data_IF_054830727495
#
_entry.id   IF_054830727495
#
_cell.length_a   1.000
_cell.length_b   1.000
_cell.length_c   1.000
_cell.angle_alpha   90.00
_cell.angle_beta   90.00
_cell.angle_gamma   90.00
#
_symmetry.space_group_name_H-M   'P 1'
#
loop_
_entity.id
_entity.type
_entity.pdbx_description
1 polymer ?
#
# COMPACT_ATOMS: atom_id res chain seq x y z
N UNK A 1 10.09 -2.88 5.08
CA UNK A 1 11.56 -3.57 4.67
C UNK A 1 12.54 -2.17 5.25
N UNK A 2 12.50 -0.73 4.67
CA UNK A 2 13.78 0.09 4.93
C UNK A 2 13.39 0.16 6.88
N UNK A 3 12.41 0.27 6.91
CA UNK A 3 11.82 0.66 8.21
C UNK A 3 11.95 -0.42 9.20
N UNK A 4 12.02 -0.88 9.11
CA UNK A 4 11.98 -2.51 9.75
C UNK A 4 13.23 -3.23 10.96
N UNK A 5 13.30 -2.98 11.90
CA UNK A 5 14.33 -3.23 12.75
C UNK A 5 15.08 -4.19 12.52
N UNK A 6 15.86 -4.23 12.30
CA UNK A 6 16.83 -5.53 12.95
C UNK A 6 16.84 -6.28 14.35
N UNK A 7 17.45 -7.35 14.72
CA UNK A 7 18.09 -6.99 16.75
C UNK A 7 18.66 -6.41 16.94
N UNK A 8 19.21 -4.86 16.51
CA UNK A 8 20.05 -3.96 17.21
C UNK A 8 19.22 -2.83 17.23
N UNK A 9 18.31 -3.43 16.93
CA UNK A 9 16.87 -1.86 16.67
C UNK A 9 17.38 -1.01 15.32
N UNK A 10 18.51 -1.39 14.42
CA UNK A 10 18.88 -0.82 13.09
C UNK A 10 17.91 -1.00 11.78
N UNK A 11 17.70 -0.35 10.63
CA UNK A 11 16.95 -0.48 9.74
C UNK A 11 17.82 -2.37 9.43
N UNK A 12 16.66 -3.31 9.36
CA UNK A 12 17.68 -4.50 8.79
C UNK A 12 17.83 -4.98 7.25
N UNK A 13 17.50 -3.83 6.41
CA UNK A 13 17.52 -4.08 5.23
C UNK A 13 17.69 -2.25 4.00
N UNK A 14 19.06 -3.08 3.79
CA UNK A 14 19.55 -1.34 2.99
C UNK A 14 18.66 -0.36 1.32
N UNK A 15 18.80 0.76 1.47
CA UNK A 15 18.26 1.28 0.40
C UNK A 15 18.67 -0.05 -1.18
N UNK A 16 19.68 -0.27 -1.48
CA UNK A 16 20.20 -1.06 -2.50
C UNK A 16 19.11 -2.74 -2.43
N UNK A 17 19.29 -3.34 -1.31
CA UNK A 17 18.49 -4.59 -0.82
C UNK A 17 17.23 -4.14 -1.44
N UNK A 18 16.46 -2.98 -1.40
CA UNK A 18 15.25 -3.00 -2.69
C UNK A 18 15.31 -3.46 -4.06
N UNK A 19 16.23 -2.91 -4.48
CA UNK A 19 15.82 -3.51 -5.94
C UNK A 19 16.95 -4.61 -6.26
N UNK A 20 17.37 -5.63 -5.73
CA UNK A 20 17.52 -6.76 -5.21
C UNK A 20 16.27 -7.76 -5.06
N UNK A 21 15.58 -7.05 -3.83
CA UNK A 21 14.60 -7.83 -3.92
C UNK A 21 13.33 -7.71 -4.92
N UNK A 22 13.41 -6.46 -5.52
CA UNK A 22 12.55 -7.03 -6.93
C UNK A 22 12.85 -7.31 -7.73
N UNK A 23 13.92 -7.25 -8.20
CA UNK A 23 14.61 -8.21 -9.06
C UNK A 23 14.64 -9.85 -8.93
N UNK A 24 14.66 -10.53 -7.70
CA UNK A 24 14.50 -11.81 -6.76
C UNK A 24 12.54 -12.27 -6.94
N UNK A 25 12.24 -11.52 -6.61
CA UNK A 25 11.04 -11.70 -6.47
C UNK A 25 9.79 -11.27 -7.05
N UNK A 26 9.93 -9.84 -7.97
CA UNK A 26 8.94 -9.90 -8.74
C UNK A 26 8.51 -11.48 -9.98
N UNK A 27 9.33 -11.81 -10.07
CA UNK A 27 8.53 -12.57 -11.25
C UNK A 27 7.73 -14.17 -10.70
N UNK A 28 8.12 -14.12 -9.51
CA UNK A 28 7.33 -15.05 -8.58
C UNK A 28 6.09 -14.81 -8.28
N UNK A 29 5.94 -13.07 -7.40
CA UNK A 29 4.88 -12.83 -7.06
C UNK A 29 4.12 -12.61 -8.60
N UNK A 30 4.40 -11.90 -9.69
CA UNK A 30 3.63 -11.86 -10.59
C UNK A 30 3.98 -12.25 -11.93
N UNK A 31 4.17 -13.88 -11.78
CA UNK A 31 4.39 -15.29 -12.71
C UNK A 31 3.50 -14.72 -14.31
N UNK A 32 4.61 -14.59 -15.38
CA UNK A 32 4.13 -14.39 -16.46
C UNK A 32 3.57 -15.80 -17.57
N UNK A 33 2.25 -15.59 -17.78
CA UNK A 33 1.49 -16.70 -18.29
C UNK A 33 1.95 -16.50 -19.74
N UNK A 34 3.26 -17.31 -20.22
CA UNK A 34 3.40 -17.79 -21.43
C UNK A 34 3.06 -18.53 -22.59
N UNK A 35 1.28 -18.73 -22.35
CA UNK A 35 0.23 -19.25 -23.10
C UNK A 35 -0.10 -18.99 -24.28
N UNK A 36 -0.06 -19.19 -25.67
CA UNK A 36 -1.11 -18.99 -26.63
C UNK A 36 -1.35 -18.28 -26.95
N UNK A 37 -3.08 -18.57 -25.78
CA UNK A 37 -4.52 -18.19 -25.70
C UNK A 37 -4.36 -16.66 -24.66
N UNK A 38 -2.95 -16.23 -24.35
CA UNK A 38 -3.42 -15.29 -23.38
C UNK A 38 -4.79 -14.36 -23.12
N UNK A 39 -4.87 -13.62 -24.44
CA UNK A 39 -5.49 -12.83 -24.52
C UNK A 39 -7.13 -12.81 -24.17
N UNK A 40 -7.40 -14.01 -24.39
CA UNK A 40 -8.72 -14.65 -23.77
C UNK A 40 -8.76 -14.88 -22.68
N UNK A 41 -7.76 -15.74 -21.89
CA UNK A 41 -7.91 -16.02 -20.77
C UNK A 41 -7.47 -14.94 -19.53
N UNK A 42 -6.86 -13.78 -20.11
CA UNK A 42 -6.98 -13.05 -19.60
C UNK A 42 -7.97 -12.05 -19.27
N UNK A 43 -9.37 -11.93 -20.24
CA UNK A 43 -10.76 -11.10 -20.09
C UNK A 43 -11.17 -12.57 -19.08
N UNK A 44 -11.37 -13.07 -19.12
CA UNK A 44 -12.21 -14.45 -18.75
C UNK A 44 -11.63 -14.56 -16.67
N UNK A 45 -10.49 -14.11 -16.23
CA UNK A 45 -9.79 -14.17 -15.04
C UNK A 45 -10.01 -13.00 -14.50
N UNK A 46 -9.93 -11.84 -15.45
CA UNK A 46 -10.43 -10.76 -14.84
C UNK A 46 -11.97 -10.88 -14.16
N UNK A 47 -12.75 -11.50 -14.72
CA UNK A 47 -14.25 -11.80 -14.22
C UNK A 47 -14.73 -12.70 -13.69
N UNK A 48 -13.38 -13.52 -13.09
CA UNK A 48 -13.89 -14.76 -12.10
C UNK A 48 -12.73 -14.49 -11.02
N UNK A 49 -11.60 -13.79 -10.52
CA UNK A 49 -11.08 -13.46 -9.40
C UNK A 49 -9.94 -12.19 -9.62
N UNK A 50 -8.71 -12.14 -8.64
CA UNK A 50 -7.49 -11.23 -9.30
C UNK A 50 -7.24 -12.37 -10.00
N UNK A 51 -6.30 -11.12 -10.76
CA UNK A 51 -4.96 -11.54 -11.88
C UNK A 51 -3.95 -12.68 -11.01
N UNK A 52 -3.56 -12.47 -9.61
CA UNK A 52 -2.96 -13.04 -9.41
C UNK A 52 -3.25 -13.49 -7.72
N UNK A 53 -2.96 -14.32 -7.55
CA UNK A 53 -3.44 -15.30 -5.71
C UNK A 53 -2.75 -14.64 -4.66
N UNK A 54 -1.52 -14.10 -5.13
CA UNK A 54 -0.72 -13.63 -3.68
C UNK A 54 -0.24 -14.00 -3.06
N UNK A 55 -0.50 -15.35 -3.34
CA UNK A 55 -0.02 -16.43 -1.81
C UNK A 55 1.74 -16.53 -1.81
N UNK A 56 2.36 -16.03 -2.63
CA UNK A 56 3.98 -15.94 -2.69
C UNK A 56 4.43 -14.52 -1.92
N UNK A 57 3.33 -13.52 -2.33
CA UNK A 57 3.55 -11.95 -2.18
C UNK A 57 3.43 -12.20 -0.27
N UNK A 58 2.05 -12.86 0.09
CA UNK A 58 2.09 -13.17 1.70
C UNK A 58 3.52 -13.78 2.30
N UNK A 59 3.53 -15.02 1.98
CA UNK A 59 5.13 -15.39 2.15
C UNK A 59 6.15 -14.60 2.00
N UNK A 60 6.74 -14.15 1.39
CA UNK A 60 8.06 -13.78 1.47
C UNK A 60 7.86 -12.48 2.27
N UNK A 61 6.71 -11.33 1.83
CA UNK A 61 6.47 -10.06 2.76
C UNK A 61 6.66 -10.87 4.44
N UNK A 62 5.76 -11.95 4.64
CA UNK A 62 5.94 -12.31 5.96
C UNK A 62 7.28 -12.80 6.48
N UNK A 63 7.83 -13.55 5.58
CA UNK A 63 9.27 -14.24 5.44
C UNK A 63 10.02 -12.70 5.90
N UNK A 64 10.42 -11.94 4.98
CA UNK A 64 11.17 -10.65 5.49
C UNK A 64 10.71 -9.62 6.66
N UNK A 65 9.24 -9.73 6.93
CA UNK A 65 9.03 -8.47 8.00
C UNK A 65 8.98 -8.72 9.54
N UNK A 66 9.12 -10.66 9.28
CA UNK A 66 8.67 -11.27 10.44
C UNK A 66 7.21 -10.65 11.05
N UNK A 67 7.35 -11.21 12.82
CA UNK A 67 6.32 -10.78 13.57
C UNK A 67 6.21 -8.77 13.86
N UNK A 68 6.91 -8.84 13.34
CA UNK A 68 7.18 -6.82 13.19
C UNK A 68 5.81 -6.18 13.44
N UNK A 69 5.84 -5.20 14.91
CA UNK A 69 4.70 -4.43 14.54
C UNK A 69 4.83 -2.91 14.30
N UNK A 70 4.20 -2.16 13.91
CA UNK A 70 3.88 -0.93 13.69
C UNK A 70 4.98 -0.07 14.46
N UNK A 71 4.22 -0.30 15.92
CA UNK A 71 5.35 0.37 17.04
C UNK A 71 6.94 0.17 16.58
N UNK A 72 7.57 -0.81 16.23
CA UNK A 72 8.87 -1.85 16.52
C UNK A 72 9.47 -0.33 15.30
N UNK A 73 8.60 -0.18 14.26
CA UNK A 73 9.16 0.58 13.05
C UNK A 73 10.43 1.61 13.60
N UNK A 74 11.59 1.51 12.90
CA UNK A 74 12.67 2.75 13.14
C UNK A 74 12.56 3.77 13.09
N UNK A 75 11.47 4.08 12.53
CA UNK A 75 11.18 5.52 12.23
C UNK A 75 9.70 5.90 12.01
N UNK A 76 8.82 6.80 12.17
CA UNK A 76 7.31 7.24 11.88
C UNK A 76 7.55 6.91 10.98
N UNK A 77 6.21 5.96 10.52
CA UNK A 77 5.93 5.87 8.95
C UNK A 77 4.02 5.83 9.13
N UNK A 78 3.41 6.04 7.39
CA UNK A 78 2.35 6.48 7.61
C UNK A 78 2.25 5.70 5.79
N UNK A 79 0.86 4.59 6.35
CA UNK A 79 1.05 3.95 5.57
C UNK A 79 -0.59 3.78 4.88
N UNK A 80 -0.96 4.06 3.99
CA UNK A 80 -2.49 4.26 3.27
C UNK A 80 -3.12 3.22 2.63
N UNK A 81 -4.22 2.70 3.30
CA UNK A 81 -4.77 1.71 2.83
C UNK A 81 -6.15 2.24 2.82
N UNK A 82 -7.21 0.61 2.15
CA UNK A 82 -8.68 1.16 2.13
C UNK A 82 -9.66 0.28 2.82
N UNK A 83 -10.14 0.44 3.68
CA UNK A 83 -11.08 -0.55 4.02
C UNK A 83 -12.73 -0.98 3.40
N UNK A 84 -12.79 -1.86 2.94
CA UNK A 84 -13.61 -2.06 2.09
C UNK A 84 -15.05 -2.63 2.94
N UNK A 85 -14.71 -3.36 4.62
CA UNK A 85 -15.97 -3.57 5.30
C UNK A 85 -16.82 -2.26 5.97
N UNK A 86 -15.63 -1.36 5.91
CA UNK A 86 -16.23 -0.24 6.52
C UNK A 86 -16.51 1.48 5.53
N UNK A 87 -15.78 0.97 4.50
CA UNK A 87 -15.92 1.69 3.27
C UNK A 87 -15.40 2.77 3.32
N UNK A 88 -13.49 3.16 4.26
CA UNK A 88 -13.34 4.30 4.56
C UNK A 88 -11.70 3.88 4.02
N UNK A 89 -10.80 5.30 3.86
CA UNK A 89 -9.27 5.31 4.35
C UNK A 89 -9.14 4.35 5.57
N UNK A 90 -8.29 3.89 5.81
CA UNK A 90 -7.43 3.85 7.22
C UNK A 90 -5.59 3.68 6.26
N UNK A 91 -5.52 4.91 7.46
CA UNK A 91 -3.94 5.34 7.45
C UNK A 91 -3.06 4.73 8.55
N UNK A 92 -2.19 4.13 8.65
CA UNK A 92 -1.46 2.66 9.63
C UNK A 92 -0.01 4.24 9.90
N UNK A 93 -1.02 4.75 10.59
CA UNK A 93 0.15 5.94 11.12
C UNK A 93 1.08 5.57 12.47
N UNK A 94 2.56 5.36 12.53
CA UNK A 94 3.29 5.55 14.24
C UNK A 94 2.26 6.37 14.74
N UNK A 95 2.40 7.78 14.49
CA UNK A 95 2.02 8.96 15.08
C UNK A 95 0.45 9.16 15.74
N UNK A 96 -0.10 7.87 14.99
CA UNK A 96 -1.81 7.65 16.07
C UNK A 96 -1.60 6.66 16.93
N UNK A 97 -1.07 5.56 17.16
CA UNK A 97 -0.53 4.68 17.87
C UNK A 97 -0.47 4.98 19.50
N UNK A 98 -0.71 6.04 19.90
CA UNK A 98 -0.97 6.95 21.29
C UNK A 98 -2.10 6.85 21.63
N UNK A 99 -2.70 7.27 20.29
CA UNK A 99 -4.45 7.11 20.50
C UNK A 99 -5.50 6.22 19.99
N UNK A 100 -4.93 5.72 18.85
CA UNK A 100 -5.66 4.65 18.57
C UNK A 100 -4.97 2.78 18.68
N UNK A 101 -4.82 2.45 19.23
CA UNK A 101 -3.61 1.19 19.86
C UNK A 101 -4.16 0.16 18.77
N UNK A 102 -5.49 0.06 18.04
CA UNK A 102 -5.77 -0.47 17.39
C UNK A 102 -5.14 -0.95 15.87
N UNK A 103 -4.48 0.76 15.84
CA UNK A 103 -3.55 0.59 14.53
C UNK A 103 -2.32 -0.05 14.11
N UNK A 104 -1.75 -0.77 15.70
CA UNK A 104 -0.61 -1.07 16.29
C UNK A 104 -0.81 -2.78 15.41
N UNK A 105 -0.72 -2.96 14.47
CA UNK A 105 -0.97 -4.36 13.69
C UNK A 105 0.86 -4.73 12.92
N UNK A 106 0.68 -6.20 12.51
CA UNK A 106 2.02 -6.65 11.93
C UNK A 106 2.48 -5.48 10.58
N UNK A 107 3.58 -5.06 10.35
CA UNK A 107 3.84 -4.53 9.22
C UNK A 107 3.54 -5.27 8.00
N UNK A 108 3.98 -6.74 8.40
CA UNK A 108 3.30 -7.55 7.35
C UNK A 108 1.90 -7.75 6.29
N UNK A 109 1.35 -7.52 7.68
CA UNK A 109 -0.29 -7.39 6.75
C UNK A 109 -0.72 -5.81 6.89
N UNK A 110 -0.03 -4.90 6.86
CA UNK A 110 -0.14 -3.57 6.59
C UNK A 110 0.35 -3.41 4.89
N UNK A 111 1.77 -4.04 4.40
CA UNK A 111 2.22 -3.72 3.60
C UNK A 111 1.75 -4.80 2.55
N UNK A 112 0.93 -5.73 2.67
CA UNK A 112 0.17 -6.70 2.25
C UNK A 112 -1.12 -5.65 1.67
N UNK A 113 -1.97 -5.34 2.84
CA UNK A 113 -3.34 -4.34 2.77
C UNK A 113 -2.98 -3.43 1.74
N UNK A 114 -1.98 -2.69 1.73
CA UNK A 114 -1.47 -1.28 1.24
C UNK A 114 -1.21 -2.12 -0.16
N UNK A 115 -0.92 -2.57 -1.00
CA UNK A 115 -0.22 -3.47 -2.04
C UNK A 115 -1.53 -4.27 -3.06
N UNK A 116 -2.78 -4.22 -2.28
CA UNK A 116 -3.49 -5.56 -2.85
C UNK A 116 -4.77 -5.00 -3.76
N UNK A 117 -4.23 -4.43 -4.83
CA UNK A 117 -4.41 -3.95 -6.30
C UNK A 117 -5.91 -4.26 -6.83
N UNK A 118 -7.04 -3.57 -6.10
CA UNK A 118 -8.63 -4.53 -7.15
C UNK A 118 -7.93 -5.02 -8.63
N UNK A 119 -8.19 -6.16 -8.69
CA UNK A 119 -8.17 -7.00 -10.14
C UNK A 119 -6.76 -7.40 -9.93
N UNK A 120 -5.76 -7.40 -9.42
CA UNK A 120 -4.47 -7.83 -9.31
C UNK A 120 -4.34 -9.13 -8.27
N UNK A 121 -4.85 -8.28 -7.00
CA UNK A 121 -3.95 -9.54 -5.99
C UNK A 121 -5.57 -9.30 -5.26
N UNK A 122 -5.60 -10.20 -4.18
CA UNK A 122 -6.86 -10.07 -3.33
C UNK A 122 -6.87 -9.18 -2.33
N UNK A 123 -8.07 -8.82 -1.98
CA UNK A 123 -7.79 -8.38 -0.38
C UNK A 123 -7.33 -8.94 0.72
N UNK A 124 -6.49 -8.45 1.65
CA UNK A 124 -6.34 -8.88 2.88
C UNK A 124 -7.14 -8.64 4.31
N UNK A 125 -7.18 -9.74 4.91
CA UNK A 125 -8.00 -9.62 6.38
C UNK A 125 -7.52 -10.03 7.23
N UNK A 126 -7.24 -8.99 8.45
CA UNK A 126 -6.74 -9.42 9.83
C UNK A 126 -7.25 -8.86 10.96
N UNK A 127 -7.04 -8.99 12.01
CA UNK A 127 -7.69 -8.56 13.49
C UNK A 127 -6.41 -7.45 14.09
N UNK A 128 -6.48 -6.95 14.74
CA UNK A 128 -5.96 -6.73 16.45
C UNK A 128 -6.54 -6.67 17.36
N UNK A 129 -5.42 -7.20 18.34
CA UNK A 129 -6.35 -7.88 19.83
C UNK A 129 -5.05 -6.71 20.52
N UNK A 130 -5.65 -6.70 21.70
CA UNK A 130 -5.33 -6.08 23.35
C UNK A 130 -4.05 -6.90 23.78
N UNK A 131 -3.33 -6.59 25.15
CA UNK A 131 -2.92 -7.45 25.77
C UNK A 131 -3.71 -8.49 25.92
N UNK A 132 -4.74 -8.60 26.53
CA UNK A 132 -5.64 -10.02 27.21
C UNK A 132 -6.13 -10.65 25.92
N UNK A 133 -5.59 -10.24 24.60
CA UNK A 133 -6.08 -11.11 23.17
C UNK A 133 -7.61 -10.75 22.86
N UNK A 134 -8.22 -9.50 23.46
CA UNK A 134 -9.69 -9.26 23.38
C UNK A 134 -9.19 -8.40 21.94
N UNK A 135 -10.38 -8.48 20.88
CA UNK A 135 -10.22 -7.96 19.91
C UNK A 135 -10.82 -6.52 19.76
N UNK A 136 -9.57 -5.87 19.07
CA UNK A 136 -9.30 -4.52 18.94
C UNK A 136 -10.38 -3.68 17.83
N UNK A 137 -10.23 -3.94 16.76
CA UNK A 137 -10.59 -4.26 15.69
C UNK A 137 -9.76 -5.35 14.20
N UNK A 138 -11.11 -5.20 13.60
CA UNK A 138 -10.45 -6.52 12.07
C UNK A 138 -10.74 -5.42 10.78
N UNK A 139 -9.28 -5.67 10.19
CA UNK A 139 -9.31 -4.70 9.32
C UNK A 139 -9.87 -5.49 7.57
N UNK A 140 -10.54 -5.00 7.03
CA UNK A 140 -10.84 -5.40 5.59
C UNK A 140 -9.80 -4.55 4.23
N UNK A 141 -8.84 -4.93 3.98
CA UNK A 141 -8.07 -4.09 3.43
C UNK A 141 -7.85 -4.26 1.64
N UNK A 142 -7.74 -2.81 1.11
CA UNK A 142 -7.14 -2.99 -0.14
C UNK A 142 -6.22 -2.06 -0.35
N UNK A 143 -5.70 -2.10 -1.87
CA UNK A 143 -4.57 -0.83 -1.72
C UNK A 143 -5.01 0.35 -1.51
N UNK A 144 -3.46 0.89 -1.08
CA UNK A 144 -3.57 2.64 -0.74
C UNK A 144 -3.66 3.94 -1.77
N UNK A 145 -3.45 3.41 -3.38
CA UNK A 145 -3.62 4.09 -4.35
C UNK A 145 -5.01 4.46 -4.30
N UNK A 146 -6.38 3.32 -4.35
CA UNK A 146 -7.48 3.84 -4.07
C UNK A 146 -7.71 4.98 -3.14
N UNK A 147 -6.81 5.08 -1.99
CA UNK A 147 -6.58 6.46 -1.12
C UNK A 147 -5.88 7.69 -1.27
N UNK A 148 -4.40 7.25 -2.02
CA UNK A 148 -3.56 8.59 -2.22
C UNK A 148 -2.72 7.64 -2.92
N UNK A 149 -2.93 7.48 -4.06
CA UNK A 149 -1.70 7.21 -5.40
C UNK A 149 -0.47 7.73 -4.84
N UNK A 150 -0.40 8.74 -4.47
CA UNK A 150 0.90 9.81 -4.15
C UNK A 150 0.47 9.95 -2.52
N UNK A 151 1.35 9.43 -1.41
CA UNK A 151 0.99 9.39 0.02
C UNK A 151 1.66 11.05 1.15
N UNK A 152 2.44 11.57 -0.15
CA UNK A 152 3.45 12.66 0.34
C UNK A 152 2.31 13.98 1.41
N UNK A 153 1.15 14.15 0.78
CA UNK A 153 0.23 14.82 1.13
C UNK A 153 -0.35 14.29 2.50
N UNK A 154 -0.47 12.99 2.77
CA UNK A 154 -1.02 12.21 3.99
C UNK A 154 0.12 12.04 4.92
N UNK A 155 1.09 11.99 4.76
CA UNK A 155 2.31 12.15 5.88
C UNK A 155 2.48 13.57 6.16
N UNK A 156 2.61 14.64 5.55
CA UNK A 156 2.27 15.90 6.07
C UNK A 156 1.22 16.30 6.36
N UNK A 157 0.31 15.63 6.70
CA UNK A 157 -0.93 15.82 7.36
C UNK A 157 -0.40 15.38 8.68
N UNK A 158 -0.32 14.01 8.91
CA UNK A 158 0.10 13.40 9.85
C UNK A 158 1.26 14.00 10.94
N UNK A 159 2.12 14.36 10.08
CA UNK A 159 3.30 15.61 10.65
C UNK A 159 2.67 16.51 11.81
N UNK A 160 1.70 17.55 10.93
CA UNK A 160 0.42 18.64 10.91
C UNK A 160 0.05 18.59 12.05
N UNK A 161 -0.61 17.22 12.28
CA UNK A 161 -1.52 17.41 13.41
C UNK A 161 -0.39 16.69 14.75
N UNK A 162 0.80 16.20 14.65
CA UNK A 162 1.42 15.85 15.81
C UNK A 162 1.88 17.39 16.31
N UNK A 163 2.35 17.93 15.11
CA UNK A 163 2.96 19.58 15.96
C UNK A 163 1.74 20.33 16.52
N UNK A 164 0.60 20.50 15.77
CA UNK A 164 -0.38 20.99 16.30
C UNK A 164 -1.28 20.93 17.51
N UNK A 165 -0.57 19.24 18.02
CA UNK A 165 -0.83 18.51 19.06
C UNK A 165 0.19 18.71 20.48
N UNK A 166 0.68 19.65 19.93
CA UNK A 166 1.84 19.80 20.60
C UNK A 166 3.22 19.23 21.26
N UNK A 167 3.16 18.02 20.36
CA UNK A 167 4.26 16.69 20.54
C UNK A 167 5.71 17.56 20.96
N UNK A 168 6.46 17.02 21.61
CA UNK A 168 7.92 17.63 22.12
C UNK A 168 8.77 17.13 21.19
N UNK A 169 8.94 16.45 20.19
CA UNK A 169 9.39 16.08 19.09
C UNK A 169 9.54 16.86 18.28
N UNK A 170 8.98 17.69 18.10
CA UNK A 170 8.64 18.96 16.70
C UNK A 170 8.93 20.61 17.45
N UNK A 171 9.42 21.16 17.06
CA UNK A 171 9.09 22.54 17.14
C UNK A 171 7.70 23.15 17.27
N UNK A 172 7.56 23.90 18.09
CA UNK A 172 5.95 24.65 17.67
C UNK A 172 6.12 25.57 16.52
N UNK A 173 5.54 25.31 15.80
CA UNK A 173 4.99 25.86 14.19
C UNK A 173 3.58 26.82 14.12
N UNK A 174 3.09 27.60 12.96
CA UNK A 174 1.93 27.92 13.42
C UNK A 174 1.39 26.81 12.03
N UNK A 175 0.03 26.78 12.68
CA UNK A 175 -0.66 26.14 11.16
C UNK A 175 -0.34 26.40 9.97
N UNK A 176 0.14 25.61 8.54
CA UNK A 176 -0.17 25.90 7.36
C UNK A 176 1.84 26.58 7.31
N UNK A 177 2.57 26.88 7.98
CA UNK A 177 3.52 27.10 8.41
C UNK A 177 4.68 26.11 7.74
N UNK A 178 4.26 25.42 6.30
CA UNK A 178 5.28 24.73 5.43
C UNK A 178 6.61 24.60 5.37
N UNK A 179 7.06 25.86 5.35
CA UNK A 179 8.60 26.47 5.34
C UNK A 179 9.46 25.69 6.10
N UNK A 180 9.43 25.15 7.44
CA UNK A 180 10.24 24.12 7.83
C UNK A 180 10.24 22.62 7.21
N UNK A 181 9.25 22.09 6.31
CA UNK A 181 9.33 21.08 5.98
C UNK A 181 10.07 20.63 4.79
N UNK A 182 11.25 19.85 5.00
CA UNK A 182 11.80 19.47 3.62
C UNK A 182 11.20 17.77 3.17
N UNK A 183 10.70 17.85 1.82
CA UNK A 183 9.80 16.43 1.47
C UNK A 183 10.72 16.16 0.00
N UNK A 184 10.92 14.89 0.48
CA UNK A 184 11.43 13.98 -0.66
C UNK A 184 9.99 13.35 -1.66
N UNK A 185 9.80 13.63 -2.72
CA UNK A 185 8.70 12.25 -3.06
C UNK A 185 9.28 11.98 -4.15
N UNK A 186 9.16 10.26 -4.09
CA UNK A 186 9.64 9.66 -5.38
C UNK A 186 8.14 9.18 -6.10
N UNK A 187 8.05 9.18 -7.20
CA UNK A 187 7.03 8.69 -8.18
C UNK A 187 7.92 7.29 -8.73
N UNK A 188 6.96 6.44 -9.34
CA UNK A 188 7.16 5.31 -9.86
C UNK A 188 7.22 5.67 -11.57
N UNK A 189 7.25 6.85 -11.74
CA UNK A 189 6.82 7.11 -13.18
C UNK A 189 5.47 7.47 -13.58
N UNK A 190 5.68 7.66 -14.91
CA UNK A 190 4.24 7.97 -15.40
C UNK A 190 4.20 7.26 -16.89
N UNK A 191 2.86 6.67 -17.52
CA UNK A 191 3.17 7.00 -18.82
C UNK A 191 3.52 7.89 -20.07
N UNK A 192 4.07 7.86 -20.45
CA UNK A 192 4.83 9.14 -21.91
C UNK A 192 2.64 9.01 -22.46
N UNK A 193 3.36 10.17 -22.61
CA UNK A 193 2.05 10.24 -23.54
C UNK A 193 1.80 9.90 -24.93
N UNK A 194 0.18 9.21 -25.03
CA UNK A 194 0.14 8.55 -26.00
C UNK A 194 -0.76 8.49 -26.18
N UNK A 195 -1.55 8.68 -27.63
CA UNK A 195 -2.52 8.90 -28.20
C UNK A 195 -4.07 7.59 -28.13
N UNK A 196 -3.83 6.51 -26.65
CA UNK A 196 -4.22 5.54 -27.21
C UNK A 196 -5.26 5.50 -27.13
N UNK A 197 -6.23 6.35 -26.30
CA UNK A 197 -7.76 6.16 -26.15
C UNK A 197 -7.96 7.87 -26.47
N UNK A 198 -9.61 8.06 -27.12
CA UNK A 198 -10.29 8.99 -27.20
C UNK A 198 -11.57 8.84 -27.12
N UNK A 199 -12.24 10.22 -26.89
CA UNK A 199 -13.75 9.99 -26.23
C UNK A 199 -14.35 9.44 -27.35
N UNK A 200 -13.95 9.57 -28.46
CA UNK A 200 -15.13 8.75 -29.42
C UNK A 200 -14.71 7.23 -29.20
N UNK A 201 -13.58 6.94 -29.22
CA UNK A 201 -13.32 5.02 -28.78
C UNK A 201 -14.07 4.85 -27.37
N UNK A 202 -13.84 5.95 -26.28
CA UNK A 202 -14.69 5.01 -25.21
C UNK A 202 -15.89 5.46 -24.79
N UNK A 203 -16.70 6.37 -25.82
CA UNK A 203 -17.42 6.66 -25.71
C UNK A 203 -18.95 5.59 -25.87
N UNK A 204 -18.57 4.33 -26.25
CA UNK A 204 -19.33 2.95 -26.55
C UNK A 204 -18.76 2.28 -25.20
N UNK A 205 -17.85 2.19 -24.35
CA UNK A 205 -17.19 1.16 -23.11
C UNK A 205 -18.18 1.39 -22.12
N UNK A 206 -18.61 -0.15 -21.93
CA UNK A 206 -18.69 -0.45 -20.71
C UNK A 206 -17.28 -0.95 -19.74
N UNK A 207 -18.16 -1.22 -18.70
CA UNK A 207 -17.45 -1.44 -17.51
C UNK A 207 -15.95 -2.68 -17.97
N UNK A 208 -16.32 -3.57 -19.08
CA UNK A 208 -15.08 -4.06 -19.24
C UNK A 208 -14.01 -3.31 -20.35
N UNK A 209 -14.56 -2.49 -20.90
CA UNK A 209 -13.51 -1.29 -21.74
C UNK A 209 -13.14 -0.53 -21.00
N UNK A 210 -13.48 -0.18 -19.68
CA UNK A 210 -12.92 0.63 -18.74
C UNK A 210 -12.00 -0.20 -17.70
N UNK A 211 -11.95 -1.53 -17.81
CA UNK A 211 -11.21 -1.91 -17.45
C UNK A 211 -10.31 -3.00 -17.82
N UNK A 212 -10.06 -3.25 -19.13
CA UNK A 212 -9.60 -4.44 -20.03
C UNK A 212 -9.71 -4.00 -21.27
N UNK A 213 -10.09 -2.84 -21.58
CA UNK A 213 -10.01 -2.31 -23.02
C UNK A 213 -8.89 -2.35 -23.58
N UNK A 214 -8.31 -3.01 -25.14
CA UNK A 214 -7.34 -2.87 -25.28
C UNK A 214 -6.34 -3.60 -25.05
N UNK A 215 -6.00 -4.52 -24.10
CA UNK A 215 -5.36 -5.09 -23.64
C UNK A 215 -4.44 -4.23 -22.58
N UNK A 216 -5.13 -3.44 -21.88
CA UNK A 216 -5.13 -2.87 -20.88
C UNK A 216 -5.71 -1.93 -19.94
N UNK A 217 -5.84 -1.33 -18.52
CA UNK A 217 -6.42 -0.66 -17.92
C UNK A 217 -6.46 0.95 -17.81
N UNK A 218 -7.98 1.25 -18.68
CA UNK A 218 -7.68 2.91 -18.78
C UNK A 218 -8.01 3.78 -17.85
N UNK A 219 -8.66 2.99 -16.72
CA UNK A 219 -8.92 3.74 -15.69
C UNK A 219 -7.70 4.21 -14.57
N UNK A 220 -6.14 3.24 -14.66
CA UNK A 220 -5.04 3.06 -13.61
C UNK A 220 -4.04 3.88 -14.82
#
# INVERSE_FOLDING_TARGET
>A
MLTTPNEEGRPAYAAKDVKEFYLEHCPKIFPHENHPFAGATNVIKALSGPKYDGQYLHEIIQQKLHEKRLHEAVTNIVIPTFDIKYLQPVIFSSYQLKNVPSLDAKISDICIGTSAAPTYLPSHSFQTEDSEGKLLREFNLIDGAVVANNPTLAAINEVSKEITTGSPDFFPIKPLEYGRFLVLSLGTGSQKFQEKYDATKSSSWGVLGWLAGGGSTPLV
#
